data_IF_316405090202
#
_entry.id   IF_316405090202
#
_cell.length_a   1.000
_cell.length_b   1.000
_cell.length_c   1.000
_cell.angle_alpha   90.00
_cell.angle_beta   90.00
_cell.angle_gamma   90.00
#
_symmetry.space_group_name_H-M   'P 1'
#
loop_
_entity.id
_entity.type
_entity.pdbx_description
1 polymer ?
#
# COMPACT_ATOMS: atom_id res chain seq x y z
N UNK A 1 42.43 -25.19 20.33
CA UNK A 1 41.09 -25.35 19.33
C UNK A 1 40.31 -26.05 20.59
N UNK A 2 38.72 -24.98 20.37
CA UNK A 2 37.77 -25.28 20.95
C UNK A 2 36.39 -25.55 20.48
N UNK A 3 35.95 -26.50 19.85
CA UNK A 3 35.18 -27.28 18.90
C UNK A 3 33.42 -25.79 19.23
N UNK A 4 33.16 -24.83 18.37
CA UNK A 4 32.12 -24.17 18.71
C UNK A 4 30.89 -25.37 18.61
N UNK A 5 30.20 -25.69 19.54
CA UNK A 5 28.89 -26.61 18.84
C UNK A 5 27.92 -25.69 18.25
N UNK A 6 27.55 -25.45 17.03
CA UNK A 6 26.09 -24.89 16.54
C UNK A 6 25.16 -25.52 17.79
N UNK A 7 24.22 -24.53 17.99
CA UNK A 7 22.82 -24.97 18.62
C UNK A 7 22.11 -24.19 17.37
N UNK A 8 21.30 -25.59 16.59
CA UNK A 8 20.30 -25.25 16.14
C UNK A 8 19.12 -25.37 17.24
N UNK A 9 18.68 -24.26 17.42
CA UNK A 9 17.26 -24.08 18.06
C UNK A 9 16.32 -24.23 16.88
N UNK A 10 15.55 -25.23 16.60
CA UNK A 10 14.71 -24.90 15.81
C UNK A 10 13.22 -24.31 17.17
N UNK A 11 13.01 -23.16 16.68
CA UNK A 11 12.22 -23.11 17.47
C UNK A 11 10.46 -23.13 17.11
N UNK A 12 10.04 -24.50 17.66
CA UNK A 12 8.79 -24.59 17.36
C UNK A 12 7.80 -23.16 17.54
N UNK A 13 6.73 -23.46 16.79
CA UNK A 13 6.02 -21.88 17.02
C UNK A 13 5.16 -22.02 18.14
N UNK A 14 4.76 -21.29 19.19
CA UNK A 14 4.57 -21.28 20.15
C UNK A 14 2.80 -22.05 20.01
N UNK A 15 2.54 -23.19 20.83
CA UNK A 15 1.44 -23.61 20.43
C UNK A 15 0.24 -23.59 20.21
N UNK A 16 -0.23 -21.93 19.94
CA UNK A 16 -1.26 -21.22 19.91
C UNK A 16 -1.29 -20.53 18.75
N UNK A 17 -0.17 -20.95 17.72
CA UNK A 17 -0.48 -20.13 16.85
C UNK A 17 -0.84 -20.49 15.15
N UNK A 18 -1.80 -19.98 14.41
CA UNK A 18 -2.87 -21.07 13.41
C UNK A 18 -1.42 -21.06 12.56
N UNK A 19 -1.62 -22.60 11.71
CA UNK A 19 -0.79 -22.99 10.56
C UNK A 19 -0.50 -22.10 9.24
N UNK A 20 -1.32 -20.94 9.47
CA UNK A 20 -1.84 -19.99 8.07
C UNK A 20 -1.70 -18.62 8.61
N UNK A 21 -0.55 -17.72 7.90
CA UNK A 21 -0.88 -16.48 8.49
C UNK A 21 -0.88 -15.22 7.22
N UNK A 22 -1.78 -14.60 6.67
CA UNK A 22 -2.60 -13.19 5.96
C UNK A 22 -1.36 -12.11 6.34
N UNK A 23 -0.95 -11.77 5.30
CA UNK A 23 0.07 -10.66 5.60
C UNK A 23 -0.69 -9.53 4.80
N UNK A 24 -0.89 -8.96 5.69
CA UNK A 24 -1.53 -7.36 4.88
C UNK A 24 -0.85 -5.91 5.25
N UNK A 25 -0.41 -5.26 3.36
CA UNK A 25 -0.27 -4.30 3.62
C UNK A 25 -1.25 -3.10 3.55
N UNK A 26 -1.79 -2.53 4.23
CA UNK A 26 -2.78 -1.99 4.36
C UNK A 26 -2.69 -0.80 3.91
N UNK A 27 -2.27 0.13 2.65
CA UNK A 27 -2.27 0.93 1.41
C UNK A 27 -3.60 2.01 1.57
N UNK A 28 -3.35 3.69 1.07
CA UNK A 28 -4.05 4.34 1.44
C UNK A 28 -5.17 4.01 0.19
N UNK A 29 -4.26 3.96 -0.99
CA UNK A 29 -5.03 3.81 -2.64
C UNK A 29 -5.16 2.50 -2.79
N UNK A 30 -4.52 1.48 -2.39
CA UNK A 30 -4.62 0.29 -2.40
C UNK A 30 -3.97 -0.68 -1.55
N UNK A 31 -5.01 -2.17 -1.14
CA UNK A 31 -4.17 -2.68 -0.12
C UNK A 31 -3.40 -4.14 -1.03
N UNK A 32 -2.84 -4.74 -0.64
CA UNK A 32 -1.80 -5.56 -1.17
C UNK A 32 -1.52 -6.92 0.13
N UNK A 33 -2.30 -7.94 -0.43
CA UNK A 33 -2.81 -8.81 0.96
C UNK A 33 -2.21 -10.44 0.42
N UNK A 34 -1.81 -11.09 0.94
CA UNK A 34 -1.21 -12.78 0.60
C UNK A 34 -0.99 -13.28 1.59
N UNK A 35 -1.07 -15.12 1.50
CA UNK A 35 -0.86 -16.08 2.79
C UNK A 35 0.77 -15.98 2.29
N UNK A 36 1.17 -16.29 3.91
CA UNK A 36 2.77 -16.90 3.79
C UNK A 36 2.52 -18.47 4.50
N UNK A 37 2.80 -19.20 3.39
CA UNK A 37 3.41 -21.01 3.54
C UNK A 37 4.38 -21.01 4.25
N UNK A 38 3.67 -21.33 5.72
CA UNK A 38 5.26 -21.52 6.12
C UNK A 38 5.80 -22.90 6.41
N UNK A 39 5.05 -24.05 5.54
CA UNK A 39 5.21 -25.71 5.52
C UNK A 39 5.60 -26.02 4.16
N UNK A 40 5.66 -25.60 2.82
CA UNK A 40 5.83 -26.11 1.52
C UNK A 40 7.53 -26.42 1.19
N UNK A 41 8.17 -27.26 1.34
CA UNK A 41 9.40 -27.34 1.20
C UNK A 41 9.65 -27.01 -0.66
N UNK A 42 8.50 -26.79 -1.02
CA UNK A 42 8.84 -26.37 -2.55
C UNK A 42 8.81 -25.35 -2.90
N UNK A 43 9.20 -24.42 -3.87
CA UNK A 43 8.74 -23.44 -4.02
C UNK A 43 7.89 -22.88 -5.22
N UNK A 44 6.59 -23.22 -4.20
CA UNK A 44 5.41 -23.18 -5.05
C UNK A 44 4.82 -21.44 -5.40
N UNK A 45 4.97 -21.41 -6.45
CA UNK A 45 4.84 -19.83 -7.64
C UNK A 45 3.72 -19.17 -5.97
N UNK A 46 4.96 -18.13 -6.19
CA UNK A 46 4.43 -16.65 -5.24
C UNK A 46 2.84 -16.76 -5.17
N UNK A 47 2.71 -16.93 -3.49
CA UNK A 47 1.91 -16.98 -3.03
C UNK A 47 0.77 -15.75 -3.92
N UNK A 48 -0.10 -15.45 -4.73
CA UNK A 48 -0.30 -14.71 -5.21
C UNK A 48 -0.79 -13.59 -5.01
N UNK A 49 -0.08 -12.06 -4.48
CA UNK A 49 -0.15 -11.10 -3.62
C UNK A 49 -1.65 -10.65 -4.52
N UNK A 50 -2.48 -10.13 -4.23
CA UNK A 50 -3.71 -9.79 -4.53
C UNK A 50 -3.51 -8.43 -4.02
N UNK A 51 -3.71 -7.11 -5.32
CA UNK A 51 -3.51 -5.90 -5.51
C UNK A 51 -5.06 -5.27 -5.34
N UNK A 52 -5.84 -4.95 -3.60
CA UNK A 52 -7.03 -4.19 -4.47
C UNK A 52 -6.88 -2.83 -4.25
N UNK A 53 -8.25 -1.94 -4.17
CA UNK A 53 -8.03 -0.97 -4.28
C UNK A 53 -8.78 -0.70 -2.61
N UNK A 54 -8.41 0.36 -2.34
CA UNK A 54 -8.47 0.87 -0.70
C UNK A 54 -9.62 1.94 -0.82
N UNK A 55 -10.62 2.02 -1.84
CA UNK A 55 -11.74 3.09 -1.74
C UNK A 55 -12.98 2.02 -1.80
N UNK A 56 -14.22 2.99 -1.54
CA UNK A 56 -15.44 2.46 -2.25
C UNK A 56 -15.91 3.43 -2.94
N UNK A 57 -16.10 2.92 -3.92
CA UNK A 57 -16.49 4.26 -5.34
C UNK A 57 -18.15 4.31 -5.56
N UNK A 58 -18.84 5.57 -5.63
CA UNK A 58 -20.56 5.64 -5.93
C UNK A 58 -20.43 6.18 -7.02
N UNK A 59 -21.23 5.47 -8.48
CA UNK A 59 -21.18 5.99 -9.17
C UNK A 59 -22.58 6.75 -9.08
N UNK A 60 -22.77 7.86 -9.96
CA UNK A 60 -24.20 8.83 -9.31
C UNK A 60 -24.92 8.33 -10.33
N UNK A 61 -24.40 8.03 -11.88
CA UNK A 61 -25.76 7.47 -13.30
C UNK A 61 -26.44 6.24 -13.19
N UNK A 62 -25.62 5.48 -12.59
CA UNK A 62 -26.25 3.65 -11.93
C UNK A 62 -26.75 3.89 -10.87
N UNK A 63 -26.13 4.94 -9.87
CA UNK A 63 -26.79 4.40 -8.74
C UNK A 63 -25.56 3.46 -7.65
N UNK A 64 -24.86 2.47 -8.58
CA UNK A 64 -24.07 1.40 -8.06
C UNK A 64 -22.85 1.78 -7.29
N UNK A 65 -22.67 1.22 -6.41
CA UNK A 65 -21.17 1.56 -5.08
C UNK A 65 -20.47 0.03 -5.16
N UNK A 66 -19.62 0.49 -5.46
CA UNK A 66 -18.04 -0.65 -5.51
C UNK A 66 -17.43 -0.29 -4.45
N UNK A 67 -17.52 -1.45 -4.06
CA UNK A 67 -16.41 -1.98 -2.38
C UNK A 67 -15.33 -2.65 -3.11
N UNK A 68 -14.14 -2.15 -2.80
CA UNK A 68 -12.76 -2.41 -3.10
C UNK A 68 -12.45 -3.54 -4.49
N UNK A 69 -12.67 -4.55 -4.35
CA UNK A 69 -12.88 -5.34 -5.24
C UNK A 69 -13.58 -5.39 -6.24
N UNK A 70 -14.56 -4.99 -6.19
CA UNK A 70 -15.74 -4.79 -6.91
C UNK A 70 -15.25 -3.89 -7.94
N UNK A 71 -14.60 -2.65 -7.77
CA UNK A 71 -14.38 -1.89 -8.88
C UNK A 71 -13.76 -2.19 -10.03
N UNK A 72 -13.08 -3.37 -10.11
CA UNK A 72 -12.71 -3.72 -11.23
C UNK A 72 -13.88 -4.16 -12.46
N UNK A 73 -15.19 -4.57 -11.83
CA UNK A 73 -16.42 -4.62 -12.75
C UNK A 73 -16.98 -3.25 -12.73
N UNK A 74 -16.16 -2.51 -12.77
CA UNK A 74 -16.99 -0.79 -13.40
C UNK A 74 -16.66 -0.75 -14.91
N UNK A 75 -17.62 -0.52 -15.67
CA UNK A 75 -17.47 -0.41 -17.12
C UNK A 75 -16.95 0.98 -17.32
N UNK A 76 -17.73 2.15 -16.62
CA UNK A 76 -17.30 3.24 -16.86
C UNK A 76 -17.13 4.13 -15.53
N UNK A 77 -15.75 4.68 -15.40
CA UNK A 77 -15.04 5.40 -14.23
C UNK A 77 -15.36 6.95 -14.32
N UNK A 78 -16.24 7.14 -15.47
CA UNK A 78 -16.79 8.93 -15.38
C UNK A 78 -17.88 9.31 -13.90
N UNK A 79 -17.54 10.24 -13.29
CA UNK A 79 -18.27 10.61 -12.10
C UNK A 79 -18.36 9.82 -11.14
N UNK A 80 -17.53 9.18 -10.99
CA UNK A 80 -17.33 8.03 -9.60
C UNK A 80 -16.99 9.17 -8.41
N UNK A 81 -17.79 8.95 -7.54
CA UNK A 81 -17.62 9.19 -5.83
C UNK A 81 -16.79 8.16 -5.22
N UNK A 82 -15.21 8.45 -5.12
CA UNK A 82 -14.04 8.01 -4.13
C UNK A 82 -14.60 8.16 -2.97
N UNK A 83 -14.64 7.38 -1.85
CA UNK A 83 -14.56 7.59 -0.57
C UNK A 83 -13.59 6.80 0.02
N UNK A 84 -12.46 6.92 0.59
CA UNK A 84 -11.17 6.34 0.82
C UNK A 84 -11.42 6.16 2.75
N UNK A 85 -11.20 4.97 3.58
CA UNK A 85 -11.34 4.98 4.82
C UNK A 85 -10.08 5.88 5.18
N UNK A 86 -9.07 5.51 4.52
CA UNK A 86 -7.43 6.14 4.81
C UNK A 86 -7.03 8.02 4.56
N UNK A 87 -6.94 8.54 5.55
CA UNK A 87 -6.68 9.92 5.67
C UNK A 87 -5.32 10.59 6.19
N UNK A 88 -4.36 11.28 5.08
CA UNK A 88 -2.83 11.46 5.80
C UNK A 88 -1.96 9.83 5.97
N UNK A 89 -2.75 8.62 5.64
CA UNK A 89 -1.76 7.31 5.73
C UNK A 89 -2.34 6.77 6.42
N UNK A 90 -2.86 7.14 7.87
CA UNK A 90 -3.92 6.65 8.44
C UNK A 90 -5.51 6.08 8.23
N UNK A 91 -5.86 4.77 9.52
CA UNK A 91 -7.51 4.79 8.50
C UNK A 91 -7.74 5.78 9.93
N UNK A 92 -8.86 6.07 9.10
CA UNK A 92 -9.62 7.56 10.22
C UNK A 92 -11.24 6.73 10.50
N UNK A 93 -11.77 5.91 8.71
CA UNK A 93 -12.98 5.17 9.07
C UNK A 93 -12.95 3.61 9.35
N UNK A 94 -12.83 3.25 10.54
CA UNK A 94 -12.62 1.71 10.49
C UNK A 94 -14.33 1.29 10.04
N UNK A 95 -15.36 1.65 9.42
CA UNK A 95 -16.79 1.03 8.79
C UNK A 95 -16.54 0.74 7.50
N UNK A 96 -15.72 1.92 7.02
CA UNK A 96 -15.61 1.58 5.56
C UNK A 96 -14.32 0.74 5.30
N UNK A 97 -13.56 0.58 5.71
CA UNK A 97 -12.55 -0.11 6.00
C UNK A 97 -12.57 -1.94 6.50
N UNK A 98 -13.40 -1.65 7.56
CA UNK A 98 -14.46 -3.23 7.60
C UNK A 98 -15.08 -3.90 6.27
N UNK A 99 -15.82 -3.14 5.55
CA UNK A 99 -16.47 -3.16 4.57
C UNK A 99 -15.62 -3.29 3.04
N UNK A 100 -14.58 -2.94 3.72
CA UNK A 100 -13.69 -3.30 2.15
C UNK A 100 -12.52 -4.88 2.20
N UNK A 101 -12.15 -5.36 3.33
CA UNK A 101 -11.71 -6.13 4.60
C UNK A 101 -12.46 -7.53 3.79
N UNK A 102 -13.57 -7.19 4.61
CA UNK A 102 -15.10 -8.29 4.68
C UNK A 102 -14.76 -8.83 2.82
N UNK A 103 -14.91 -7.90 2.17
CA UNK A 103 -15.29 -7.71 0.52
C UNK A 103 -13.89 -8.52 0.14
N UNK A 104 -13.48 -8.27 0.94
CA UNK A 104 -11.86 -8.58 0.13
C UNK A 104 -11.35 -9.93 0.65
N UNK A 105 -11.43 -10.32 1.79
CA UNK A 105 -10.67 -11.43 2.42
C UNK A 105 -11.50 -12.82 2.87
N UNK A 106 -12.57 -12.16 3.16
CA UNK A 106 -13.35 -13.10 4.09
C UNK A 106 -14.13 -14.45 3.00
N UNK A 107 -13.66 -15.08 3.09
CA UNK A 107 -14.46 -16.51 2.84
C UNK A 107 -15.85 -16.56 1.60
N UNK A 108 -16.75 -16.04 3.05
CA UNK A 108 -18.33 -16.26 2.49
C UNK A 108 -19.07 -14.85 1.96
N UNK A 109 -18.38 -15.08 1.33
CA UNK A 109 -19.25 -13.45 0.38
C UNK A 109 -20.26 -14.11 0.02
N UNK A 110 -21.86 -13.61 0.46
CA UNK A 110 -23.06 -14.17 -0.07
C UNK A 110 -23.53 -14.70 -1.36
N UNK A 111 -22.51 -13.64 -2.13
CA UNK A 111 -22.76 -13.81 -3.81
C UNK A 111 -21.72 -14.75 -4.47
N UNK A 112 -21.46 -16.02 -3.80
CA UNK A 112 -20.28 -16.97 -4.21
C UNK A 112 -19.91 -17.08 -5.36
N UNK A 113 -18.97 -15.87 -5.59
CA UNK A 113 -18.34 -15.15 -6.82
C UNK A 113 -17.17 -15.88 -6.69
N UNK A 114 -16.71 -16.54 -5.48
CA UNK A 114 -15.38 -16.76 -5.06
C UNK A 114 -14.04 -15.87 -5.37
N UNK A 115 -14.73 -14.31 -5.30
CA UNK A 115 -13.52 -13.09 -5.28
C UNK A 115 -13.10 -12.15 -4.09
N UNK A 116 -13.79 -13.68 -3.07
CA UNK A 116 -12.45 -13.15 -1.51
C UNK A 116 -11.09 -13.92 -1.43
N UNK A 117 -10.00 -13.59 -0.83
CA UNK A 117 -8.76 -14.60 -0.50
C UNK A 117 -9.34 -16.02 0.33
N UNK A 118 -10.47 -15.81 0.75
CA UNK A 118 -10.93 -17.10 1.73
C UNK A 118 -10.11 -17.39 2.85
N UNK A 119 -10.59 -15.99 3.86
CA UNK A 119 -9.56 -15.79 4.78
C UNK A 119 -10.87 -16.32 5.95
N UNK A 120 -10.62 -17.13 6.70
CA UNK A 120 -10.98 -17.25 8.22
C UNK A 120 -10.12 -16.81 9.00
N UNK A 121 -10.65 -15.47 9.82
CA UNK A 121 -9.69 -15.14 10.82
C UNK A 121 -9.96 -15.27 12.35
N UNK A 122 -10.27 -16.43 12.10
CA UNK A 122 -10.52 -17.62 13.92
C UNK A 122 -8.99 -18.62 13.66
N UNK A 123 -9.32 -19.26 12.17
CA UNK A 123 -8.04 -20.36 11.84
C UNK A 123 -6.87 -19.24 11.85
N UNK A 124 -6.16 -17.93 11.47
CA UNK A 124 -5.43 -17.36 10.68
C UNK A 124 -4.88 -16.39 11.78
N UNK A 125 -3.22 -16.46 11.85
CA UNK A 125 -2.75 -15.24 12.19
C UNK A 125 -2.61 -13.91 11.04
N UNK A 126 -2.53 -12.75 11.70
CA UNK A 126 -2.06 -11.35 10.47
C UNK A 126 -1.09 -10.75 11.09
N UNK A 127 -0.60 -10.58 9.85
CA UNK A 127 0.61 -9.40 10.01
C UNK A 127 0.09 -8.11 9.28
N UNK A 128 -0.13 -7.43 10.19
CA UNK A 128 -0.44 -5.52 9.32
C UNK A 128 0.43 -4.74 9.35
N UNK A 129 0.80 -4.02 8.20
CA UNK A 129 1.64 -2.99 8.53
C UNK A 129 0.65 -1.80 8.30
N UNK A 130 1.31 -0.45 9.25
CA UNK A 130 0.88 0.45 9.64
C UNK A 130 1.98 1.68 9.29
N UNK A 131 1.32 2.95 9.08
CA UNK A 131 2.18 4.29 8.52
C UNK A 131 2.33 4.34 10.37
N UNK A 132 4.49 4.81 10.04
CA UNK A 132 5.12 4.86 11.10
C UNK A 132 4.35 6.14 12.07
N UNK A 133 4.73 5.90 13.23
CA UNK A 133 4.40 7.07 14.61
C UNK A 133 2.60 7.44 14.26
N UNK A 134 2.17 6.57 13.95
CA UNK A 134 0.00 6.28 13.90
C UNK A 134 -0.40 6.97 15.44
N UNK A 135 -0.82 7.95 15.89
CA UNK A 135 -1.75 8.09 17.21
C UNK A 135 -2.42 6.46 17.81
N UNK A 136 -1.42 6.86 19.16
CA UNK A 136 -2.20 5.88 19.97
C UNK A 136 -3.83 5.31 20.22
N UNK A 137 -4.40 6.28 19.86
CA UNK A 137 -6.13 6.13 19.60
C UNK A 137 -6.08 5.45 18.31
N UNK A 138 -5.37 5.58 17.16
CA UNK A 138 -5.66 4.44 16.12
C UNK A 138 -5.27 3.54 16.26
N UNK A 139 -4.17 3.54 16.63
CA UNK A 139 -3.64 2.05 17.18
C UNK A 139 -4.76 0.88 17.88
N UNK A 140 -5.20 1.53 18.57
CA UNK A 140 -6.23 1.06 19.92
C UNK A 140 -7.79 0.65 18.99
N UNK A 141 -7.93 1.66 18.03
CA UNK A 141 -9.03 0.95 16.83
C UNK A 141 -8.55 0.01 15.96
N UNK A 142 -7.37 -0.16 15.76
CA UNK A 142 -6.85 -1.39 14.91
C UNK A 142 -6.96 -2.98 15.19
N UNK A 143 -6.73 -2.36 16.77
CA UNK A 143 -6.69 -3.38 18.05
C UNK A 143 -7.38 -4.14 17.78
N UNK A 144 -8.85 -3.40 18.28
CA UNK A 144 -10.57 -3.48 18.67
C UNK A 144 -10.96 -4.06 17.39
N UNK A 145 -10.60 -3.77 16.15
CA UNK A 145 -10.76 -4.24 14.61
C UNK A 145 -10.40 -5.57 14.81
N UNK A 146 -9.45 -5.74 14.70
CA UNK A 146 -8.49 -7.07 14.93
C UNK A 146 -9.01 -8.00 15.25
N UNK A 147 -9.32 -7.76 17.01
CA UNK A 147 -9.59 -9.22 17.93
C UNK A 147 -11.16 -9.27 17.86
N UNK A 148 -11.71 -7.94 18.32
CA UNK A 148 -12.78 -8.13 18.60
C UNK A 148 -13.97 -7.86 17.59
N UNK A 149 -13.95 -7.32 16.68
CA UNK A 149 -14.51 -7.54 15.02
C UNK A 149 -14.71 -8.62 14.11
N UNK A 150 -12.82 -8.65 14.00
CA UNK A 150 -12.54 -9.62 13.27
C UNK A 150 -12.01 -11.19 13.51
N UNK A 151 -12.12 -11.31 14.94
CA UNK A 151 -11.73 -12.36 16.08
C UNK A 151 -10.88 -13.17 15.21
N UNK A 152 -9.55 -12.01 15.29
CA UNK A 152 -8.06 -12.87 14.97
C UNK A 152 -7.52 -13.39 15.77
N UNK A 153 -7.27 -14.84 15.96
CA UNK A 153 -6.45 -15.42 17.40
C UNK A 153 -5.27 -15.14 17.37
N UNK A 154 -4.12 -14.70 16.31
CA UNK A 154 -2.99 -13.58 16.59
C UNK A 154 -2.93 -12.63 15.53
N UNK A 155 -2.16 -11.31 15.83
CA UNK A 155 -1.63 -10.53 15.06
C UNK A 155 -0.02 -9.81 15.27
N UNK A 156 0.71 -9.63 14.33
CA UNK A 156 1.66 -8.83 14.42
C UNK A 156 1.75 -7.45 13.84
N UNK A 157 1.82 -6.04 14.29
CA UNK A 157 2.05 -4.74 13.74
C UNK A 157 3.07 -4.35 13.40
N UNK A 158 3.41 -3.85 12.34
CA UNK A 158 4.50 -3.66 11.92
C UNK A 158 4.68 -2.07 10.89
N UNK A 159 4.94 -1.47 10.77
CA UNK A 159 5.48 -0.94 9.39
C UNK A 159 6.20 -1.61 8.76
N UNK A 160 6.14 -1.26 7.21
CA UNK A 160 5.95 -2.03 5.55
C UNK A 160 7.60 -1.94 5.68
N UNK A 161 8.40 -0.57 5.87
CA UNK A 161 10.03 -0.98 5.67
C UNK A 161 10.71 -1.81 6.51
N UNK A 162 10.22 -1.99 8.00
CA UNK A 162 11.01 -3.19 8.52
C UNK A 162 10.86 -4.86 8.31
N UNK A 163 10.05 -4.91 7.29
CA UNK A 163 9.88 -6.62 6.54
C UNK A 163 10.44 -5.96 5.23
N UNK A 164 11.27 -5.41 4.78
CA UNK A 164 12.06 -5.22 3.47
C UNK A 164 13.82 -5.50 4.31
N UNK A 165 13.99 -5.41 5.31
CA UNK A 165 14.88 -5.50 5.91
C UNK A 165 15.39 -7.38 5.91
N UNK A 166 14.56 -8.12 5.90
CA UNK A 166 15.07 -9.52 6.09
C UNK A 166 15.22 -10.28 4.70
N UNK A 167 16.27 -10.82 5.05
CA UNK A 167 16.67 -11.59 3.50
C UNK A 167 15.94 -12.98 3.56
N UNK A 168 15.46 -12.95 2.17
CA UNK A 168 16.00 -12.29 0.55
C UNK A 168 15.25 -10.40 1.17
N UNK A 169 16.30 -9.74 0.64
CA UNK A 169 15.71 -8.41 0.84
C UNK A 169 15.37 -8.30 -0.91
N UNK A 170 14.53 -7.68 -1.12
CA UNK A 170 14.12 -7.33 -2.58
C UNK A 170 15.11 -6.26 -2.66
N UNK A 171 15.68 -5.60 -1.85
CA UNK A 171 16.99 -4.43 -2.22
C UNK A 171 18.86 -4.91 -2.55
N UNK A 172 19.44 -4.90 -3.18
CA UNK A 172 20.65 -5.06 -3.54
C UNK A 172 21.37 -4.85 -2.51
N UNK A 173 21.83 -6.04 -1.91
CA UNK A 173 23.29 -6.33 -0.66
C UNK A 173 24.57 -6.86 -1.18
N UNK A 174 25.61 -6.11 -0.69
CA UNK A 174 26.73 -6.55 -0.89
C UNK A 174 27.44 -7.93 -0.26
N UNK A 175 26.06 -8.16 0.60
CA UNK A 175 26.71 -9.42 2.05
C UNK A 175 25.21 -10.44 1.50
N UNK A 176 25.61 -11.53 1.41
CA UNK A 176 24.78 -12.49 1.08
C UNK A 176 24.65 -12.82 2.98
N UNK A 177 23.18 -12.61 3.28
CA UNK A 177 22.86 -13.26 4.64
C UNK A 177 21.88 -13.99 4.57
N UNK A 178 21.76 -15.31 5.71
CA UNK A 178 20.70 -16.03 5.65
C UNK A 178 19.58 -15.76 5.81
N UNK A 179 18.49 -16.56 5.00
CA UNK A 179 17.43 -16.08 5.34
C UNK A 179 16.37 -16.18 6.32
N UNK A 180 15.82 -14.83 6.42
CA UNK A 180 15.24 -14.53 7.77
C UNK A 180 16.32 -13.49 8.51
N UNK A 181 17.71 -13.32 8.11
CA UNK A 181 18.46 -12.34 8.89
C UNK A 181 17.96 -11.11 8.29
N UNK A 182 17.82 -10.30 9.06
CA UNK A 182 17.85 -8.90 9.28
C UNK A 182 19.05 -8.04 8.41
N UNK A 183 19.51 -7.38 7.45
CA UNK A 183 20.59 -6.45 6.97
C UNK A 183 21.40 -5.68 8.56
N UNK A 184 22.00 -5.29 8.25
CA UNK A 184 22.98 -4.33 9.22
C UNK A 184 22.31 -3.07 9.00
N UNK A 185 22.46 -2.46 8.16
CA UNK A 185 22.06 -0.74 7.94
C UNK A 185 21.03 -0.72 6.11
N UNK A 186 20.17 -0.33 6.98
CA UNK A 186 19.26 0.18 5.06
C UNK A 186 18.68 1.52 5.44
N UNK A 187 18.29 2.25 4.73
CA UNK A 187 17.68 3.78 4.71
C UNK A 187 16.67 3.74 3.63
N UNK A 188 15.35 2.89 3.91
CA UNK A 188 14.69 2.99 3.13
C UNK A 188 13.51 4.27 2.76
N UNK A 189 13.24 4.61 1.59
CA UNK A 189 12.57 5.93 1.35
C UNK A 189 11.36 5.40 0.54
N UNK A 190 10.17 5.25 1.09
CA UNK A 190 9.01 4.86 0.66
C UNK A 190 8.23 5.94 -0.23
N UNK A 191 7.87 6.47 -1.05
CA UNK A 191 7.13 6.88 -1.64
C UNK A 191 5.22 6.55 -1.52
N UNK A 192 4.91 6.81 -0.99
CA UNK A 192 3.05 6.19 -1.16
C UNK A 192 2.34 6.98 -1.48
N UNK A 193 1.00 6.83 -1.67
CA UNK A 193 -0.10 7.48 -2.10
C UNK A 193 -0.13 8.94 -0.88
N UNK A 194 -0.23 8.38 0.08
CA UNK A 194 -0.49 9.89 1.14
C UNK A 194 0.20 10.47 1.50
N UNK A 195 1.96 10.02 2.08
CA UNK A 195 2.73 10.68 1.86
C UNK A 195 4.25 10.00 1.18
N UNK A 196 5.26 10.45 1.90
CA UNK A 196 6.39 9.92 1.52
C UNK A 196 7.51 9.53 2.69
N UNK A 197 7.78 8.45 3.25
CA UNK A 197 8.32 7.89 4.51
C UNK A 197 9.51 8.15 4.30
N UNK A 198 10.74 8.67 5.27
CA UNK A 198 12.24 7.78 5.47
C UNK A 198 12.65 7.46 6.51
N UNK A 199 12.87 5.73 6.40
CA UNK A 199 12.69 5.27 7.77
C UNK A 199 14.42 4.30 7.87
N UNK A 200 14.92 5.00 8.79
CA UNK A 200 16.38 4.37 8.76
C UNK A 200 15.90 2.88 9.51
N UNK A 201 16.53 2.37 9.48
CA UNK A 201 16.85 0.72 9.75
C UNK A 201 18.05 0.25 10.14
N UNK A 202 18.06 -0.29 11.71
CA UNK A 202 19.33 -0.75 12.11
C UNK A 202 19.19 -2.34 12.94
N UNK A 203 19.80 -3.39 11.98
CA UNK A 203 19.34 -4.89 12.21
C UNK A 203 17.87 -5.68 12.07
N UNK A 204 17.13 -4.79 11.16
CA UNK A 204 16.22 -4.82 10.89
C UNK A 204 14.95 -3.88 11.70
N UNK A 205 15.38 -3.31 12.58
CA UNK A 205 14.54 -2.53 13.58
C UNK A 205 14.65 -0.98 13.16
N UNK A 206 13.47 -0.51 12.95
CA UNK A 206 13.41 1.11 12.47
C UNK A 206 14.12 2.17 13.97
N UNK A 207 14.91 3.02 13.56
CA UNK A 207 15.29 4.02 14.88
C UNK A 207 14.16 4.86 14.18
N UNK A 208 13.04 5.29 15.44
CA UNK A 208 11.76 5.81 15.62
C UNK A 208 11.99 7.50 15.68
N UNK A 209 13.13 7.77 15.78
CA UNK A 209 13.08 9.44 16.68
C UNK A 209 13.30 10.18 15.51
N UNK A 210 14.51 9.16 14.51
CA UNK A 210 15.17 9.49 12.74
C UNK A 210 13.95 9.59 11.37
N UNK A 211 13.15 8.65 11.84
CA UNK A 211 11.95 8.88 11.15
C UNK A 211 11.46 10.26 10.42
N UNK A 212 11.55 10.01 8.89
CA UNK A 212 10.97 11.23 8.75
C UNK A 212 10.07 11.18 7.77
N UNK A 213 8.60 12.14 7.78
CA UNK A 213 7.89 12.23 7.18
C UNK A 213 7.29 13.26 5.98
N UNK A 214 7.54 13.06 4.67
CA UNK A 214 6.89 14.13 4.05
C UNK A 214 5.46 14.43 3.48
N UNK A 215 4.41 15.33 3.56
CA UNK A 215 3.68 15.46 3.35
C UNK A 215 2.92 15.56 1.72
N UNK A 216 3.74 14.69 1.52
CA UNK A 216 3.92 14.71 -0.61
C UNK A 216 3.85 13.19 -0.76
N UNK A 217 2.64 13.21 -1.34
CA UNK A 217 2.46 11.52 -2.10
C UNK A 217 2.00 11.35 -3.68
N UNK A 218 1.48 10.60 -4.04
CA UNK A 218 1.06 9.80 -4.77
C UNK A 218 -0.37 11.35 -5.29
N UNK A 219 -1.07 10.70 -4.14
CA UNK A 219 -2.82 12.11 -4.42
C UNK A 219 -1.92 13.08 -4.26
N UNK A 220 -1.25 14.03 -3.35
CA UNK A 220 -0.97 15.24 -4.06
C UNK A 220 -0.49 15.72 -5.48
N UNK A 221 0.44 14.61 -6.47
CA UNK A 221 0.43 14.81 -7.60
C UNK A 221 -0.84 14.68 -8.18
N UNK A 222 -1.60 13.76 -8.00
CA UNK A 222 -2.77 13.67 -8.67
C UNK A 222 -3.79 14.86 -8.99
N UNK A 223 -3.28 15.64 -7.93
CA UNK A 223 -4.50 16.62 -7.35
C UNK A 223 -3.80 17.85 -8.55
N UNK A 224 -2.77 18.09 -8.44
CA UNK A 224 -1.77 18.64 -9.20
C UNK A 224 -1.98 18.85 -10.30
N UNK A 225 -1.77 17.50 -10.83
CA UNK A 225 -2.26 17.46 -12.52
C UNK A 225 -3.57 17.74 -12.81
N UNK A 226 -4.84 17.77 -11.71
CA UNK A 226 -5.87 17.69 -12.03
C UNK A 226 -6.38 19.04 -11.88
N UNK A 227 -5.50 19.69 -11.10
CA UNK A 227 -5.81 21.62 -11.49
C UNK A 227 -5.08 22.16 -12.34
N UNK A 228 -4.17 21.51 -13.20
CA UNK A 228 -3.12 22.33 -14.73
C UNK A 228 -4.44 21.59 -15.42
N UNK A 229 -4.49 20.60 -15.60
CA UNK A 229 -5.66 20.02 -16.87
C UNK A 229 -6.98 20.95 -16.70
N UNK A 230 -7.62 20.97 -15.44
CA UNK A 230 -8.73 21.92 -15.42
C UNK A 230 -8.90 23.49 -16.02
N UNK A 231 -7.91 24.23 -16.41
CA UNK A 231 -7.64 25.61 -16.55
C UNK A 231 -7.58 25.10 -18.39
N UNK A 232 -8.15 24.03 -18.64
CA UNK A 232 -8.06 23.19 -20.31
C UNK A 232 -9.59 22.82 -20.78
N UNK A 233 -9.76 21.51 -19.80
CA UNK A 233 -10.54 20.50 -19.75
C UNK A 233 -11.18 19.95 -18.56
N UNK A 234 -12.95 20.27 -18.45
CA UNK A 234 -13.06 20.05 -17.08
C UNK A 234 -13.03 18.68 -16.45
N UNK A 235 -11.91 18.23 -15.76
CA UNK A 235 -11.87 16.75 -14.86
C UNK A 235 -12.20 16.62 -13.66
N UNK A 236 -12.75 17.64 -12.72
CA UNK A 236 -13.12 17.84 -11.45
C UNK A 236 -13.74 16.33 -10.82
N UNK A 237 -14.16 15.91 -12.04
CA UNK A 237 -15.19 14.44 -11.44
C UNK A 237 -14.58 12.98 -11.86
N UNK A 238 -13.31 13.21 -12.80
CA UNK A 238 -12.19 12.43 -13.83
C UNK A 238 -10.83 11.91 -12.76
N UNK A 239 -11.30 11.59 -11.80
CA UNK A 239 -9.87 11.24 -10.85
C UNK A 239 -9.50 10.12 -10.96
N UNK A 240 -9.74 9.10 -11.48
CA UNK A 240 -9.23 8.26 -12.06
C UNK A 240 -8.60 7.93 -12.99
N UNK A 241 -8.96 8.86 -14.33
CA UNK A 241 -8.31 9.29 -15.63
C UNK A 241 -7.21 9.99 -15.57
N UNK A 242 -7.12 11.36 -14.19
CA UNK A 242 -6.01 11.83 -14.32
C UNK A 242 -5.01 11.07 -13.24
N UNK A 243 -4.96 9.95 -12.51
CA UNK A 243 -4.60 8.92 -12.08
C UNK A 243 -3.66 8.29 -13.31
N UNK A 244 -4.38 7.96 -14.01
CA UNK A 244 -3.77 6.93 -15.15
C UNK A 244 -3.08 7.57 -15.80
N UNK A 245 -3.51 8.75 -16.52
CA UNK A 245 -2.62 9.87 -17.37
C UNK A 245 -1.05 10.28 -16.61
N UNK A 246 -1.73 10.22 -15.20
CA UNK A 246 -0.13 10.55 -13.97
C UNK A 246 0.71 9.10 -14.20
N UNK A 247 0.20 8.37 -14.17
CA UNK A 247 0.95 6.79 -14.23
C UNK A 247 1.20 6.69 -15.84
N UNK A 248 0.99 6.81 -16.88
CA UNK A 248 1.20 6.45 -18.05
C UNK A 248 2.37 7.54 -18.35
N UNK A 249 2.24 8.78 -18.41
CA UNK A 249 2.59 9.82 -19.38
C UNK A 249 3.68 10.70 -18.20
N UNK A 250 3.89 10.84 -16.87
CA UNK A 250 4.52 11.65 -16.09
C UNK A 250 6.15 10.78 -15.78
N UNK A 251 7.19 11.93 -15.91
CA UNK A 251 8.37 10.89 -15.87
C UNK A 251 8.72 12.51 -14.95
N UNK A 252 10.05 11.66 -13.73
CA UNK A 252 11.46 12.50 -13.32
C UNK A 252 12.34 12.87 -14.49
N UNK A 253 12.17 14.58 -14.59
CA UNK A 253 13.14 14.91 -15.62
C UNK A 253 14.64 14.86 -15.31
N UNK A 254 16.01 14.35 -15.91
CA UNK A 254 16.96 14.60 -15.15
C UNK A 254 17.89 16.14 -15.82
N UNK A 255 17.01 16.94 -16.44
CA UNK A 255 17.45 18.21 -16.43
C UNK A 255 16.19 18.90 -16.65
N UNK A 256 15.25 19.52 -15.39
CA UNK A 256 14.24 20.29 -15.87
C UNK A 256 14.40 21.34 -16.33
N UNK A 257 15.17 22.19 -16.09
CA UNK A 257 16.03 23.67 -16.92
C UNK A 257 15.77 23.10 -18.79
N UNK A 258 16.40 22.13 -19.08
CA UNK A 258 16.38 21.88 -20.33
C UNK A 258 15.12 21.57 -21.19
N UNK A 259 14.60 20.55 -20.42
CA UNK A 259 13.58 19.94 -20.72
C UNK A 259 11.95 21.11 -20.57
N UNK A 260 12.15 21.87 -19.61
CA UNK A 260 11.43 23.28 -19.72
C UNK A 260 11.37 24.46 -20.93
N UNK A 261 12.88 24.17 -21.48
CA UNK A 261 12.88 25.20 -22.22
C UNK A 261 12.86 24.60 -24.14
N UNK A 262 12.75 23.13 -24.20
CA UNK A 262 12.43 22.15 -25.03
C UNK A 262 10.85 22.93 -25.41
N UNK A 263 10.12 22.52 -24.03
CA UNK A 263 8.84 22.84 -24.21
C UNK A 263 7.83 23.87 -24.15
N UNK A 264 8.87 24.99 -23.86
CA UNK A 264 9.10 26.21 -23.99
C UNK A 264 8.67 27.33 -25.64
N UNK A 265 7.68 26.95 -26.27
CA UNK A 265 7.06 27.46 -27.20
C UNK A 265 7.06 28.91 -27.04
N UNK A 266 8.18 29.63 -26.93
CA UNK A 266 8.15 31.41 -27.33
C UNK A 266 7.03 31.57 -28.10
N UNK A 267 6.27 32.84 -28.17
CA UNK A 267 5.30 33.29 -28.75
C UNK A 267 5.22 33.29 -30.13
N UNK A 268 5.83 32.62 -30.89
CA UNK A 268 5.93 32.49 -32.25
C UNK A 268 4.56 31.97 -33.22
N UNK A 269 3.78 33.14 -33.38
CA UNK A 269 2.40 33.11 -33.61
C UNK A 269 2.59 32.07 -34.97
N UNK A 270 1.87 31.22 -34.79
CA UNK A 270 1.39 29.60 -35.51
C UNK A 270 1.02 28.78 -34.95
N UNK A 271 1.11 28.45 -33.83
CA UNK A 271 0.70 26.71 -33.02
C UNK A 271 -0.15 27.30 -32.05
N UNK A 272 -1.59 26.79 -31.59
CA UNK A 272 -2.14 27.03 -30.28
C UNK A 272 -1.82 26.04 -29.06
N UNK A 273 -1.46 26.74 -28.88
CA UNK A 273 -0.86 25.81 -27.19
C UNK A 273 0.11 26.47 -26.26
N UNK A 274 -0.56 27.96 -25.26
CA UNK A 274 -0.18 28.17 -24.38
C UNK A 274 -0.09 27.38 -23.35
N UNK A 275 0.97 27.21 -22.47
CA UNK A 275 1.36 27.05 -21.41
C UNK A 275 2.37 28.07 -20.34
N UNK A 276 1.72 27.91 -19.36
CA UNK A 276 1.87 29.27 -18.36
C UNK A 276 3.14 29.07 -17.75
N UNK A 277 3.66 30.29 -17.35
CA UNK A 277 5.33 30.30 -16.51
C UNK A 277 5.13 29.85 -15.21
N UNK A 278 5.55 29.20 -14.62
CA UNK A 278 5.64 29.45 -13.09
C UNK A 278 7.12 30.14 -12.44
N UNK A 279 6.30 31.18 -11.78
CA UNK A 279 7.22 31.85 -10.82
C UNK A 279 6.81 31.63 -9.26
#
# INVERSE_FOLDING_TARGET
MARQKSLSTTILPPNDLASRTLILDNGAHTIKAGFSSHLSSAPTSTTACHVIPNCIARSTRDRRTYIGPDLTTCADFGDLAYRRPVEKGYVVNWEGEKAIWERSFLANNANNDGSGLGCDPAETNLILTEAPNAPVSLQRNADEMVFEEFGFGAYYRTIAPALNAYAPSPFPSTTTSPAGVPLECMLLIDAGHSHTTITPLYHGRPLHPAIRRLEFGGKTLTNRLKELISRTFNVHREDHLVEEIKEDVCYVSPSFTQDLERTWKGGSAGSIGRMIRMS
#
